data_IF_448153005255
#
_entry.id   IF_448153005255
#
_cell.length_a   1.000
_cell.length_b   1.000
_cell.length_c   1.000
_cell.angle_alpha   90.00
_cell.angle_beta   90.00
_cell.angle_gamma   90.00
#
_symmetry.space_group_name_H-M   'P 1'
#
loop_
_entity.id
_entity.type
_entity.pdbx_description
1 polymer ?
#
# COMPACT_ATOMS: atom_id res chain seq x y z
N UNK A 1 -0.75 10.30 -18.98
CA UNK A 1 -0.26 11.24 -18.05
C UNK A 1 -1.46 11.21 -17.33
N UNK A 2 -1.77 10.38 -16.03
CA UNK A 2 -2.80 11.25 -14.98
C UNK A 2 -2.08 11.97 -14.38
N UNK A 3 -2.72 13.16 -14.47
CA UNK A 3 -2.43 14.52 -14.02
C UNK A 3 -2.80 14.36 -12.65
N UNK A 4 -1.85 14.91 -11.69
CA UNK A 4 -2.44 14.88 -10.11
C UNK A 4 -3.79 15.90 -9.92
N UNK A 5 -4.59 16.15 -10.76
CA UNK A 5 -5.94 16.61 -11.28
C UNK A 5 -6.86 15.95 -10.66
N UNK A 6 -6.63 14.95 -11.10
CA UNK A 6 -7.69 13.71 -11.77
C UNK A 6 -8.19 12.93 -10.21
N UNK A 7 -6.98 12.60 -9.47
CA UNK A 7 -7.67 12.13 -8.16
C UNK A 7 -6.66 12.77 -6.81
N UNK A 8 -6.54 14.15 -6.83
CA UNK A 8 -5.11 14.57 -5.78
C UNK A 8 -5.33 13.60 -4.31
N UNK A 9 -4.36 13.52 -3.84
CA UNK A 9 -4.34 13.15 -2.43
C UNK A 9 -5.20 13.84 -1.22
N UNK A 10 -5.84 13.28 -0.36
CA UNK A 10 -6.89 13.86 0.49
C UNK A 10 -5.87 15.11 1.47
N UNK A 11 -4.86 14.48 1.43
CA UNK A 11 -3.76 15.25 2.22
C UNK A 11 -2.33 15.88 1.93
N UNK A 12 -2.24 17.06 1.80
CA UNK A 12 -0.86 17.49 1.60
C UNK A 12 -0.57 17.78 2.70
N UNK A 13 0.86 16.73 3.47
CA UNK A 13 1.72 17.39 4.62
C UNK A 13 2.07 19.13 4.36
N UNK A 14 2.50 19.40 3.44
CA UNK A 14 3.02 20.86 2.78
C UNK A 14 2.60 22.14 2.54
N UNK A 15 1.05 21.67 2.74
CA UNK A 15 -0.07 22.83 2.83
C UNK A 15 -0.71 23.11 3.66
N UNK A 16 -1.34 24.15 3.75
CA UNK A 16 -2.08 24.65 5.34
C UNK A 16 -3.14 24.11 5.21
N UNK A 17 -3.88 23.34 6.35
CA UNK A 17 -4.83 22.46 6.30
C UNK A 17 -5.50 22.91 7.41
N UNK A 18 -6.74 22.98 7.41
CA UNK A 18 -7.67 23.27 9.12
C UNK A 18 -7.23 22.06 10.03
N UNK A 19 -7.43 22.63 11.60
CA UNK A 19 -6.97 21.42 12.44
C UNK A 19 -7.64 19.87 12.14
N UNK A 20 -6.53 19.39 12.89
CA UNK A 20 -6.83 17.83 12.07
C UNK A 20 -8.09 17.01 12.93
N UNK A 21 -8.32 17.89 14.31
CA UNK A 21 -9.27 17.32 15.07
C UNK A 21 -10.47 17.27 15.18
N UNK A 22 -10.75 18.38 13.78
CA UNK A 22 -12.13 18.68 12.97
C UNK A 22 -12.45 17.89 11.76
N UNK A 23 -11.49 16.96 11.16
CA UNK A 23 -10.89 16.06 9.76
C UNK A 23 -11.71 15.19 9.69
N UNK A 24 -12.99 15.05 8.95
CA UNK A 24 -13.79 13.87 8.44
C UNK A 24 -13.37 13.38 7.55
N UNK A 25 -12.63 13.42 6.36
CA UNK A 25 -12.27 13.32 5.30
C UNK A 25 -10.61 12.71 6.11
N UNK A 26 -10.09 10.92 5.31
CA UNK A 26 -9.01 10.68 5.60
C UNK A 26 -8.82 10.37 6.96
N UNK A 27 -9.84 10.87 7.45
CA UNK A 27 -9.76 10.34 9.06
C UNK A 27 -10.47 8.71 9.70
N UNK A 28 -10.16 8.16 10.77
CA UNK A 28 -10.73 6.78 11.04
C UNK A 28 -12.17 7.11 11.36
N UNK A 29 -12.80 8.22 11.58
CA UNK A 29 -13.68 8.69 12.32
C UNK A 29 -14.93 7.63 11.72
N UNK A 30 -15.44 8.04 10.52
CA UNK A 30 -16.48 7.48 10.00
C UNK A 30 -16.43 5.89 9.72
N UNK A 31 -15.26 5.20 9.62
CA UNK A 31 -15.14 3.94 10.35
C UNK A 31 -15.36 3.14 10.84
N UNK A 32 -14.50 3.89 12.36
CA UNK A 32 -15.33 3.39 13.64
C UNK A 32 -16.31 3.85 14.50
N UNK A 33 -17.03 5.04 14.19
CA UNK A 33 -17.98 5.65 14.95
C UNK A 33 -19.48 4.75 14.76
N UNK A 34 -19.47 3.72 14.20
CA UNK A 34 -20.72 3.00 14.17
C UNK A 34 -20.50 1.90 15.05
N UNK A 35 -19.13 1.05 15.12
CA UNK A 35 -18.87 0.39 16.15
C UNK A 35 -18.98 0.50 17.41
N UNK A 36 -18.10 2.13 17.31
CA UNK A 36 -18.65 2.86 19.16
C UNK A 36 -20.25 3.39 19.38
N UNK A 37 -20.69 3.64 18.47
CA UNK A 37 -22.27 3.57 18.77
C UNK A 37 -22.68 2.80 19.39
N UNK A 38 -22.05 1.44 18.82
CA UNK A 38 -22.95 0.01 19.18
C UNK A 38 -22.82 -0.28 20.78
N UNK A 39 -21.49 -0.07 21.20
CA UNK A 39 -20.84 -0.40 22.29
C UNK A 39 -21.63 0.76 23.10
N UNK A 40 -21.41 2.27 23.19
CA UNK A 40 -21.90 3.09 23.68
C UNK A 40 -24.18 2.69 23.64
N UNK A 41 -24.25 2.60 23.08
CA UNK A 41 -25.78 2.13 23.17
C UNK A 41 -26.18 0.92 24.18
N UNK A 42 -25.21 -0.01 23.86
CA UNK A 42 -25.27 -1.07 25.38
C UNK A 42 -24.70 -0.38 26.84
N UNK A 43 -24.03 0.67 26.54
CA UNK A 43 -23.14 1.44 27.94
C UNK A 43 -24.68 2.25 28.48
N UNK A 44 -25.61 2.52 27.60
CA UNK A 44 -27.06 3.34 27.96
C UNK A 44 -27.60 2.50 28.22
N UNK A 45 -28.23 1.09 28.49
CA UNK A 45 -28.67 0.15 28.32
C UNK A 45 -28.05 -0.33 30.05
N UNK A 46 -27.38 -0.49 29.96
CA UNK A 46 -26.48 -1.32 31.30
C UNK A 46 -26.78 0.08 32.26
N UNK A 47 -26.52 0.94 31.74
CA UNK A 47 -26.66 2.27 33.11
C UNK A 47 -28.18 2.36 33.57
N UNK A 48 -28.87 2.51 32.57
CA UNK A 48 -30.60 2.11 33.14
C UNK A 48 -30.96 1.32 33.63
N UNK A 49 -30.77 -0.37 33.09
CA UNK A 49 -31.05 -1.40 33.98
C UNK A 49 -30.17 -1.31 35.50
N UNK A 50 -28.41 -0.95 35.53
CA UNK A 50 -28.36 -1.31 36.84
C UNK A 50 -28.52 0.01 37.73
N UNK A 51 -29.00 1.28 37.40
CA UNK A 51 -29.67 1.92 37.84
C UNK A 51 -30.87 2.76 38.40
N UNK A 52 -31.89 2.42 37.39
CA UNK A 52 -33.22 2.42 37.49
C UNK A 52 -33.98 1.20 37.96
N UNK A 53 -33.76 0.00 37.78
CA UNK A 53 -33.83 -0.85 37.78
C UNK A 53 -33.53 -2.03 39.38
N UNK A 54 -34.26 -2.71 39.93
CA UNK A 54 -33.29 -3.30 41.23
C UNK A 54 -32.44 -4.63 40.84
N UNK A 55 -32.47 -5.03 39.41
CA UNK A 55 -31.38 -5.62 38.97
C UNK A 55 -30.12 -5.11 38.88
N UNK A 56 -29.21 -5.93 39.58
CA UNK A 56 -27.51 -5.43 39.39
C UNK A 56 -27.01 -6.28 38.35
N UNK A 57 -26.34 -5.50 37.77
CA UNK A 57 -25.48 -6.33 36.42
C UNK A 57 -24.62 -5.61 36.61
N UNK A 58 -24.08 -4.77 37.40
CA UNK A 58 -22.27 -4.71 37.59
C UNK A 58 -21.50 -6.00 37.96
N UNK A 59 -20.60 -6.16 36.73
CA UNK A 59 -19.65 -6.89 37.49
C UNK A 59 -18.24 -6.21 38.06
N UNK A 60 -17.22 -7.15 38.67
CA UNK A 60 -15.79 -6.41 39.65
C UNK A 60 -15.18 -5.44 38.25
N UNK A 61 -14.12 -4.69 38.08
CA UNK A 61 -13.70 -4.22 37.26
C UNK A 61 -11.81 -4.55 37.70
N UNK A 62 -11.65 -5.61 38.70
CA UNK A 62 -10.41 -5.93 38.41
C UNK A 62 -9.76 -6.60 37.17
N UNK A 63 -11.23 -6.74 36.05
CA UNK A 63 -10.81 -7.46 34.44
C UNK A 63 -9.90 -6.58 33.44
N UNK A 64 -10.36 -4.78 34.08
CA UNK A 64 -10.12 -3.76 32.97
C UNK A 64 -8.78 -3.60 33.23
N UNK A 65 -7.97 -3.66 34.24
CA UNK A 65 -6.09 -3.51 34.04
C UNK A 65 -5.77 -4.73 33.30
N UNK A 66 -6.28 -5.96 33.79
CA UNK A 66 -6.05 -7.40 32.88
C UNK A 66 -6.05 -7.67 31.26
N UNK A 67 -7.31 -6.75 30.82
CA UNK A 67 -7.93 -6.95 29.93
C UNK A 67 -7.28 -5.65 28.73
N UNK A 68 -7.15 -4.62 29.86
CA UNK A 68 -6.29 -3.53 28.77
C UNK A 68 -5.36 -3.45 28.43
N UNK A 69 -4.22 -4.09 29.62
CA UNK A 69 -3.34 -4.76 29.38
C UNK A 69 -2.76 -5.51 28.01
N UNK A 70 -3.62 -6.51 28.28
CA UNK A 70 -3.52 -7.59 26.90
C UNK A 70 -4.04 -6.69 25.51
N UNK A 71 -5.10 -6.24 25.48
CA UNK A 71 -5.62 -5.26 24.62
C UNK A 71 -4.48 -4.11 23.92
N UNK A 72 -4.06 -3.65 24.67
CA UNK A 72 -2.76 -2.44 24.86
C UNK A 72 -1.59 -3.23 24.19
N UNK A 73 -0.78 -4.16 24.40
CA UNK A 73 0.30 -4.73 23.59
C UNK A 73 -0.47 -5.35 22.99
N UNK A 74 -1.26 -6.16 22.17
CA UNK A 74 -1.57 -6.28 21.02
C UNK A 74 -2.01 -5.52 19.98
N UNK A 75 -3.19 -4.55 20.32
CA UNK A 75 -2.30 -3.30 19.87
C UNK A 75 -1.63 -2.92 19.03
N UNK A 76 -0.69 -2.50 20.08
CA UNK A 76 0.75 -1.73 19.51
C UNK A 76 1.79 -2.47 18.65
N UNK A 77 1.57 -4.06 19.21
CA UNK A 77 2.47 -5.19 18.09
C UNK A 77 1.30 -4.52 16.60
N UNK A 78 0.61 -4.56 16.42
CA UNK A 78 -0.32 -4.57 15.06
C UNK A 78 -0.02 -3.26 14.22
N UNK A 79 0.00 -2.06 15.53
CA UNK A 79 0.24 -0.84 14.71
C UNK A 79 1.76 -0.55 14.44
N UNK A 80 2.42 -1.58 14.73
CA UNK A 80 3.73 -1.53 14.29
C UNK A 80 4.10 -2.40 13.05
N UNK A 81 3.54 -3.51 13.08
CA UNK A 81 4.05 -4.47 12.06
C UNK A 81 3.14 -3.54 10.92
N UNK A 82 1.83 -2.87 10.58
CA UNK A 82 1.38 -2.82 10.04
C UNK A 82 2.33 -1.47 9.65
N UNK A 83 2.79 -0.11 10.42
CA UNK A 83 3.47 0.70 9.93
C UNK A 83 4.71 0.25 9.29
N UNK A 84 5.21 -0.71 10.00
CA UNK A 84 6.55 -1.26 9.23
C UNK A 84 6.61 -1.65 7.83
N UNK A 85 5.65 -2.24 7.26
CA UNK A 85 5.00 -2.22 5.99
C UNK A 85 4.73 -1.55 5.03
N UNK A 86 4.18 -0.45 5.34
CA UNK A 86 3.93 1.34 4.97
C UNK A 86 4.99 1.83 4.62
N UNK A 87 5.91 1.66 5.38
CA UNK A 87 7.30 2.75 5.44
C UNK A 87 8.20 1.92 4.52
N UNK A 88 8.21 0.19 4.90
CA UNK A 88 9.17 -0.38 3.43
C UNK A 88 8.69 -0.38 2.12
N UNK A 89 7.14 -0.39 2.09
CA UNK A 89 6.80 0.14 1.04
C UNK A 89 6.56 0.88 0.29
N UNK A 90 6.88 2.58 1.14
CA UNK A 90 7.54 3.67 0.97
C UNK A 90 9.04 3.55 0.73
N UNK A 91 9.29 3.42 1.02
CA UNK A 91 10.90 3.24 0.71
C UNK A 91 11.23 2.06 -0.62
N UNK A 92 10.83 1.00 -0.41
CA UNK A 92 11.39 0.53 -1.78
C UNK A 92 10.90 0.74 -2.99
N UNK A 93 9.84 1.94 -3.22
CA UNK A 93 9.48 2.82 -4.25
C UNK A 93 10.22 4.00 -4.68
N UNK A 94 11.11 4.20 -3.43
CA UNK A 94 12.02 4.74 -3.50
C UNK A 94 13.30 4.60 -4.46
N UNK A 95 13.86 3.14 -3.61
CA UNK A 95 14.63 2.68 -4.30
C UNK A 95 14.75 2.28 -5.42
N UNK A 96 13.32 1.86 -6.05
CA UNK A 96 13.16 1.45 -7.44
C UNK A 96 13.05 2.99 -8.59
N UNK A 97 12.77 3.94 -8.14
CA UNK A 97 12.81 5.53 -8.83
C UNK A 97 14.76 5.66 -9.11
N UNK A 98 15.08 5.66 -7.84
CA UNK A 98 16.94 5.72 -7.69
C UNK A 98 17.63 4.55 -8.83
N UNK A 99 16.92 2.95 -9.61
CA UNK A 99 17.64 2.37 -9.67
C UNK A 99 17.21 3.03 -11.64
N UNK A 100 15.77 3.34 -11.19
CA UNK A 100 15.25 3.51 -12.92
C UNK A 100 16.24 4.62 -13.33
N UNK A 101 16.37 5.95 -12.70
CA UNK A 101 17.33 7.01 -12.89
C UNK A 101 18.58 6.86 -12.96
N UNK A 102 19.04 6.25 -12.51
CA UNK A 102 20.76 5.51 -12.42
C UNK A 102 20.72 4.90 -14.26
N UNK A 103 19.50 3.96 -14.42
CA UNK A 103 19.92 3.05 -15.70
C UNK A 103 19.42 3.78 -16.88
N UNK A 104 18.15 4.80 -16.70
CA UNK A 104 18.33 6.35 -17.65
C UNK A 104 19.54 7.06 -18.10
N UNK A 105 20.05 7.31 -16.83
CA UNK A 105 21.21 8.01 -17.20
C UNK A 105 21.99 7.45 -17.84
N UNK A 106 22.64 6.06 -17.44
CA UNK A 106 23.43 4.93 -18.09
C UNK A 106 23.43 4.76 -19.63
N UNK A 107 22.11 4.43 -20.11
CA UNK A 107 21.54 4.58 -21.23
C UNK A 107 21.46 5.38 -22.14
N UNK A 108 21.65 7.02 -21.76
CA UNK A 108 21.33 7.92 -22.25
C UNK A 108 22.88 8.85 -22.69
N UNK A 109 23.72 8.50 -21.58
CA UNK A 109 24.72 8.70 -21.73
C UNK A 109 26.17 7.80 -22.15
N UNK A 110 26.10 6.39 -21.63
CA UNK A 110 27.31 5.86 -22.42
C UNK A 110 27.04 4.69 -23.35
N UNK A 111 25.60 4.15 -23.88
CA UNK A 111 25.29 3.74 -25.02
C UNK A 111 25.97 4.58 -26.00
N UNK A 112 26.59 4.32 -27.03
CA UNK A 112 27.03 4.68 -28.68
C UNK A 112 25.72 4.79 -29.94
N UNK A 113 25.61 5.86 -30.01
CA UNK A 113 24.52 5.92 -31.44
C UNK A 113 25.19 5.83 -32.65
N UNK A 114 24.71 5.04 -33.35
CA UNK A 114 25.23 5.68 -34.86
C UNK A 114 24.80 6.77 -35.54
N UNK A 115 24.87 7.80 -36.47
CA UNK A 115 24.39 8.53 -37.31
C UNK A 115 22.75 7.93 -37.73
N UNK A 116 22.06 6.63 -37.32
CA UNK A 116 21.15 6.51 -37.29
C UNK A 116 20.21 6.50 -36.77
N UNK A 117 18.78 7.30 -37.47
CA UNK A 117 18.18 7.36 -36.67
C UNK A 117 16.91 5.93 -35.86
N UNK A 118 17.87 5.00 -36.43
CA UNK A 118 17.13 3.97 -35.22
C UNK A 118 17.67 3.62 -33.95
N UNK A 119 18.65 3.44 -33.76
CA UNK A 119 19.15 3.43 -32.18
C UNK A 119 18.87 4.10 -31.40
N UNK A 120 18.73 5.82 -31.79
CA UNK A 120 18.05 6.98 -31.20
C UNK A 120 16.64 6.07 -30.50
N UNK A 121 15.69 5.95 -31.62
CA UNK A 121 14.37 5.17 -31.34
C UNK A 121 14.52 4.11 -30.12
N UNK A 122 15.31 3.11 -30.35
CA UNK A 122 15.58 1.95 -29.43
C UNK A 122 16.15 2.18 -28.19
N UNK A 123 17.17 3.59 -28.13
CA UNK A 123 17.64 4.12 -26.70
C UNK A 123 16.11 4.98 -25.74
N UNK A 124 15.44 5.35 -27.06
CA UNK A 124 14.09 5.92 -26.35
C UNK A 124 13.11 5.08 -26.02
N UNK A 125 13.05 3.83 -26.65
CA UNK A 125 12.32 2.98 -26.28
C UNK A 125 12.69 2.24 -24.62
N UNK A 126 13.75 1.68 -24.64
CA UNK A 126 14.60 1.20 -23.66
C UNK A 126 13.71 2.24 -22.19
N UNK A 127 14.18 4.03 -22.34
CA UNK A 127 14.13 4.54 -21.54
C UNK A 127 12.37 4.38 -21.01
N UNK A 128 11.47 4.72 -22.09
CA UNK A 128 9.91 4.61 -21.95
C UNK A 128 9.38 3.40 -20.89
N UNK A 129 10.24 2.20 -21.70
CA UNK A 129 10.13 0.91 -20.61
C UNK A 129 10.31 0.76 -19.21
N UNK A 130 11.53 1.83 -18.81
CA UNK A 130 11.77 2.41 -17.69
C UNK A 130 10.27 2.21 -16.80
N UNK A 131 10.20 3.76 -17.56
CA UNK A 131 9.14 4.21 -17.24
C UNK A 131 7.91 3.21 -16.82
N UNK A 132 7.55 2.80 -17.96
CA UNK A 132 6.83 1.68 -17.63
C UNK A 132 6.66 0.13 -16.64
N UNK A 133 7.86 0.01 -16.62
CA UNK A 133 8.37 -1.00 -15.43
C UNK A 133 7.69 -0.38 -13.93
N UNK A 134 7.73 0.54 -14.00
CA UNK A 134 6.82 1.58 -12.60
C UNK A 134 5.81 1.30 -12.79
N UNK A 135 5.04 1.91 -13.98
CA UNK A 135 3.50 1.93 -13.47
C UNK A 135 2.84 0.63 -14.01
N UNK A 136 3.79 -0.40 -14.59
CA UNK A 136 3.15 -1.98 -14.79
C UNK A 136 3.10 -2.42 -12.98
N UNK A 137 4.50 -2.21 -12.28
CA UNK A 137 4.81 -1.95 -11.47
C UNK A 137 2.89 -1.91 -10.31
N UNK A 138 3.12 -0.48 -10.48
CA UNK A 138 1.84 -0.42 -9.59
C UNK A 138 0.75 -0.60 -10.08
N UNK A 139 -0.10 -1.07 -11.26
CA UNK A 139 -1.37 -2.01 -11.64
C UNK A 139 -1.30 -3.54 -11.17
N UNK A 140 0.18 -4.00 -11.36
CA UNK A 140 0.49 -5.34 -10.51
C UNK A 140 0.40 -5.11 -9.08
N UNK A 141 0.46 -4.20 -8.29
CA UNK A 141 0.25 -3.98 -6.80
C UNK A 141 -0.95 -3.89 -6.63
N UNK A 142 -1.41 -3.27 -7.42
CA UNK A 142 -3.34 -3.58 -7.41
C UNK A 142 -4.14 -4.24 -7.65
N UNK A 143 -3.41 -5.42 -7.70
CA UNK A 143 -4.10 -6.58 -8.72
C UNK A 143 -5.03 -6.09 -9.88
N UNK A 144 -4.79 -4.91 -10.88
CA UNK A 144 -5.38 -4.46 -11.80
C UNK A 144 -4.72 -5.16 -12.77
N UNK A 145 -5.75 -6.47 -12.91
CA UNK A 145 -5.22 -7.38 -14.40
C UNK A 145 -5.18 -6.61 -15.59
N UNK A 146 -4.18 -6.62 -16.68
CA UNK A 146 -4.47 -6.03 -18.07
C UNK A 146 -3.67 -5.34 -18.72
N UNK A 147 -3.46 -5.13 -20.22
CA UNK A 147 -1.91 -4.23 -20.56
C UNK A 147 -2.61 -2.83 -21.35
N UNK A 148 -3.98 -2.76 -21.29
CA UNK A 148 -4.79 -1.21 -21.67
C UNK A 148 -5.34 -0.21 -20.93
N UNK A 149 -3.84 -0.36 -19.91
CA UNK A 149 -4.11 0.97 -19.03
C UNK A 149 -3.34 1.90 -20.07
N UNK A 150 -4.35 3.39 -19.54
CA UNK A 150 -4.66 4.44 -20.78
C UNK A 150 -3.02 5.13 -20.84
N UNK A 151 -2.49 5.23 -18.85
CA UNK A 151 -1.09 5.53 -19.20
C UNK A 151 0.11 4.62 -18.85
N UNK A 152 -0.01 3.61 -19.37
CA UNK A 152 0.86 2.59 -19.33
C UNK A 152 1.31 1.95 -21.17
N UNK A 153 0.04 1.83 -21.88
CA UNK A 153 -0.19 1.42 -23.25
C UNK A 153 0.77 2.34 -24.26
N UNK A 154 1.27 4.15 -23.83
CA UNK A 154 2.35 4.74 -24.47
C UNK A 154 3.40 4.61 -24.48
N UNK A 155 3.72 3.71 -23.39
CA UNK A 155 5.45 3.38 -22.79
C UNK A 155 5.64 1.96 -23.38
N UNK A 156 4.48 1.11 -23.63
CA UNK A 156 5.02 0.15 -23.97
C UNK A 156 4.65 -0.54 -25.58
N UNK A 157 3.94 0.30 -26.12
CA UNK A 157 3.51 0.37 -27.75
C UNK A 157 4.60 0.12 -28.93
N UNK A 158 6.08 0.69 -28.07
CA UNK A 158 7.32 0.88 -29.50
C UNK A 158 8.08 -0.71 -29.25
N UNK A 159 7.53 -1.49 -28.13
CA UNK A 159 8.13 -3.45 -28.29
C UNK A 159 8.25 -3.90 -29.21
N UNK A 160 9.31 -3.93 -30.09
CA UNK A 160 9.00 -4.53 -31.12
C UNK A 160 10.17 -5.78 -30.84
N UNK A 161 9.42 -6.61 -29.90
CA UNK A 161 10.30 -8.30 -30.09
C UNK A 161 10.09 -9.22 -30.95
N UNK A 162 11.59 -9.34 -31.06
CA UNK A 162 11.60 -10.92 -32.34
C UNK A 162 11.77 -11.97 -31.22
N UNK A 163 11.64 -11.67 -29.59
CA UNK A 163 12.41 -12.66 -28.59
C UNK A 163 11.03 -13.94 -28.41
N UNK A 164 12.12 -15.43 -28.60
CA UNK A 164 11.57 -16.64 -28.52
C UNK A 164 10.43 -16.57 -27.65
N UNK A 165 9.07 -16.43 -27.88
CA UNK A 165 8.08 -16.35 -26.77
C UNK A 165 7.43 -15.02 -26.10
N UNK A 166 8.10 -14.07 -26.61
CA UNK A 166 7.51 -12.42 -26.51
C UNK A 166 6.65 -12.34 -27.94
N UNK A 167 5.60 -12.32 -28.09
CA UNK A 167 4.67 -11.39 -28.80
C UNK A 167 4.74 -10.00 -29.18
N UNK A 168 5.03 -9.39 -30.43
CA UNK A 168 4.25 -7.70 -30.12
C UNK A 168 3.11 -7.30 -29.49
N UNK A 169 3.00 -6.45 -28.67
CA UNK A 169 1.82 -5.98 -27.98
C UNK A 169 0.90 -6.16 -28.21
N UNK A 170 0.97 -5.26 -29.75
CA UNK A 170 -0.17 -5.42 -31.05
C UNK A 170 -0.90 -6.85 -31.71
N UNK A 171 -0.24 -7.97 -30.93
CA UNK A 171 -0.58 -8.94 -31.68
C UNK A 171 -0.96 -9.72 -30.15
N UNK A 172 -1.27 -9.44 -29.06
CA UNK A 172 -1.51 -10.31 -27.89
C UNK A 172 -2.93 -10.69 -27.81
N UNK A 173 -3.43 -11.43 -27.75
CA UNK A 173 -4.87 -11.64 -27.68
C UNK A 173 -5.56 -10.89 -26.13
N UNK A 174 -6.68 -9.87 -26.50
CA UNK A 174 -7.11 -9.61 -25.16
C UNK A 174 -7.88 -10.42 -24.26
N UNK A 175 -8.41 -12.11 -24.96
CA UNK A 175 -9.06 -12.93 -24.11
C UNK A 175 -8.13 -14.09 -23.78
N UNK A 176 -6.77 -14.07 -23.87
CA UNK A 176 -5.72 -14.89 -23.25
C UNK A 176 -5.92 -14.45 -21.54
N UNK A 177 -6.62 -15.28 -20.85
CA UNK A 177 -6.19 -15.48 -19.76
C UNK A 177 -4.93 -15.40 -18.84
N UNK A 178 -3.79 -15.07 -19.76
CA UNK A 178 -2.51 -15.37 -18.94
C UNK A 178 -2.25 -14.52 -17.69
N UNK A 179 -2.12 -14.70 -16.61
CA UNK A 179 -1.98 -13.32 -15.76
C UNK A 179 -0.47 -13.52 -15.82
N UNK A 180 0.07 -12.48 -16.88
CA UNK A 180 1.80 -11.96 -16.96
C UNK A 180 1.97 -11.25 -16.20
N UNK A 181 3.41 -11.57 -15.44
CA UNK A 181 4.37 -10.37 -14.67
C UNK A 181 4.85 -9.69 -15.40
N UNK A 182 3.72 -8.15 -16.22
CA UNK A 182 4.51 -7.33 -17.40
C UNK A 182 5.69 -6.58 -16.56
N UNK A 183 5.87 -6.66 -15.34
CA UNK A 183 7.31 -6.40 -15.02
C UNK A 183 8.25 -6.88 -15.03
N UNK A 184 7.70 -7.68 -14.97
CA UNK A 184 9.29 -9.10 -15.42
C UNK A 184 9.60 -9.03 -16.73
N UNK A 185 8.24 -8.74 -17.29
CA UNK A 185 8.77 -9.11 -18.59
C UNK A 185 9.30 -8.16 -19.48
N UNK A 186 9.15 -6.78 -18.92
CA UNK A 186 9.88 -5.58 -19.64
C UNK A 186 11.23 -5.87 -18.94
N UNK A 187 11.63 -5.89 -17.85
CA UNK A 187 13.33 -6.12 -17.79
C UNK A 187 13.81 -7.40 -18.51
N UNK A 188 13.18 -8.59 -18.96
CA UNK A 188 13.23 -9.40 -19.79
C UNK A 188 14.02 -8.57 -21.08
N UNK A 189 13.36 -7.53 -21.63
CA UNK A 189 13.42 -7.00 -22.73
C UNK A 189 14.73 -5.74 -22.51
N UNK A 190 14.48 -5.60 -21.82
CA UNK A 190 15.94 -4.31 -20.83
C UNK A 190 17.09 -5.10 -21.05
N UNK A 191 16.93 -5.96 -20.47
CA UNK A 191 18.12 -7.33 -20.08
C UNK A 191 18.84 -7.51 -22.13
N UNK A 192 17.91 -7.87 -22.95
CA UNK A 192 18.04 -8.28 -23.64
C UNK A 192 18.49 -7.29 -24.85
N UNK A 193 18.38 -5.97 -24.71
CA UNK A 193 18.67 -4.16 -25.07
C UNK A 193 20.07 -4.30 -24.87
N UNK A 194 20.17 -3.90 -23.58
CA UNK A 194 21.57 -4.22 -22.96
C UNK A 194 22.58 -5.08 -23.51
N UNK A 195 22.30 -6.05 -23.35
CA UNK A 195 23.10 -7.41 -24.02
C UNK A 195 23.20 -7.14 -25.51
N UNK A 196 22.26 -6.94 -26.29
CA UNK A 196 22.75 -6.68 -27.89
C UNK A 196 23.56 -4.96 -28.24
N UNK A 197 23.40 -4.28 -27.04
CA UNK A 197 24.60 -3.02 -27.19
C UNK A 197 25.56 -3.42 -27.11
N UNK A 198 25.75 -4.60 -25.95
CA UNK A 198 27.20 -4.70 -25.23
C UNK A 198 27.65 -5.50 -26.60
N UNK A 199 27.12 -6.97 -27.00
CA UNK A 199 27.51 -7.49 -28.61
C UNK A 199 28.42 -6.57 -29.45
N UNK A 200 27.61 -5.71 -30.10
CA UNK A 200 27.76 -5.23 -31.27
C UNK A 200 28.55 -3.82 -30.57
N UNK A 201 29.33 -3.56 -29.45
CA UNK A 201 30.42 -2.72 -29.23
C UNK A 201 30.41 -1.26 -28.81
N UNK A 202 28.52 -1.11 -28.42
CA UNK A 202 27.96 0.08 -28.17
C UNK A 202 28.33 0.49 -26.88
N UNK A 203 28.97 -0.29 -26.04
CA UNK A 203 29.13 -0.11 -24.52
C UNK A 203 30.20 -0.67 -24.17
N UNK A 204 31.22 -0.08 -22.65
CA UNK A 204 32.07 -1.07 -22.49
C UNK A 204 31.57 -2.02 -21.06
N UNK A 205 32.08 -3.04 -21.08
CA UNK A 205 31.85 -4.19 -20.10
C UNK A 205 31.23 -3.56 -18.67
N UNK A 206 32.34 -2.53 -18.09
CA UNK A 206 31.85 -1.73 -16.69
C UNK A 206 30.47 -0.98 -16.32
N UNK A 207 30.04 -0.47 -17.77
CA UNK A 207 29.03 0.32 -17.94
C UNK A 207 27.92 -0.80 -17.86
N UNK A 208 28.00 -1.94 -18.43
CA UNK A 208 27.04 -2.49 -18.73
C UNK A 208 26.77 -3.55 -17.54
N UNK A 209 28.22 -3.88 -16.30
CA UNK A 209 27.71 -4.24 -15.11
C UNK A 209 26.70 -3.71 -14.57
N UNK A 210 27.22 -2.19 -14.54
CA UNK A 210 26.16 -1.27 -13.68
C UNK A 210 24.77 -1.07 -14.10
N UNK A 211 24.68 -1.19 -15.27
CA UNK A 211 23.06 -1.14 -15.55
C UNK A 211 22.92 -2.66 -15.42
N UNK A 212 23.29 -4.10 -15.46
CA UNK A 212 22.52 -5.58 -14.81
C UNK A 212 22.36 -5.09 -13.60
N UNK A 213 23.66 -4.09 -12.85
CA UNK A 213 23.33 -4.26 -11.14
C UNK A 213 21.73 -3.56 -10.68
N UNK A 214 21.47 -1.63 -11.86
CA UNK A 214 20.51 -1.28 -11.57
C UNK A 214 19.20 -2.61 -12.22
N UNK A 215 19.27 -3.02 -12.96
CA UNK A 215 17.80 -4.11 -13.48
C UNK A 215 17.81 -5.09 -12.64
N UNK A 216 19.01 -5.58 -11.50
CA UNK A 216 18.71 -6.29 -10.53
C UNK A 216 18.27 -5.96 -9.57
N UNK A 217 18.36 -4.87 -9.49
CA UNK A 217 17.78 -3.94 -8.29
C UNK A 217 16.68 -3.42 -8.36
N UNK A 218 15.87 -3.57 -9.67
CA UNK A 218 14.45 -3.16 -10.04
C UNK A 218 13.83 -4.90 -9.63
N UNK A 219 14.27 -5.57 -10.37
CA UNK A 219 13.78 -6.93 -9.76
C UNK A 219 13.85 -6.98 -8.35
N UNK A 220 14.88 -7.06 -8.09
CA UNK A 220 14.42 -7.01 -6.09
C UNK A 220 13.36 -6.25 -5.22
N UNK A 221 13.24 -5.28 -5.95
CA UNK A 221 12.52 -4.13 -5.33
C UNK A 221 10.66 -4.70 -5.71
N UNK A 222 10.59 -5.44 -7.01
CA UNK A 222 9.61 -6.05 -7.54
C UNK A 222 9.02 -7.69 -6.52
N UNK A 223 10.31 -8.13 -6.05
CA UNK A 223 10.00 -9.05 -5.51
C UNK A 223 9.69 -9.05 -3.89
N UNK A 224 10.16 -7.76 -3.83
CA UNK A 224 9.93 -6.98 -2.20
C UNK A 224 8.51 -6.83 -1.82
N UNK A 225 7.67 -6.05 -2.95
CA UNK A 225 6.63 -5.26 -2.95
C UNK A 225 5.83 -6.76 -3.08
N UNK A 226 5.81 -7.87 -3.80
CA UNK A 226 5.03 -9.49 -3.96
C UNK A 226 4.75 -9.55 -2.67
N UNK A 227 6.48 -9.59 -1.57
CA UNK A 227 6.53 -9.83 -0.02
C UNK A 227 5.25 -9.17 0.75
N UNK A 228 5.38 -7.81 0.22
CA UNK A 228 4.44 -7.12 1.01
C UNK A 228 2.80 -7.31 0.58
N UNK A 229 2.85 -6.79 -0.54
CA UNK A 229 1.69 -7.81 -1.24
C UNK A 229 1.08 -9.43 -0.89
N UNK A 230 1.56 -10.24 -1.02
CA UNK A 230 1.03 -11.28 -0.80
C UNK A 230 1.06 -12.03 0.54
N UNK A 231 1.77 -11.39 1.59
CA UNK A 231 2.55 -12.00 2.73
C UNK A 231 1.55 -11.19 4.15
N UNK A 232 0.58 -11.40 3.78
CA UNK A 232 0.09 -10.13 5.01
C UNK A 232 -0.07 -10.54 6.56
N UNK A 233 -0.72 -10.05 7.30
CA UNK A 233 -0.29 -10.63 8.79
C UNK A 233 -1.69 -12.03 8.88
N UNK A 234 -1.01 -12.98 9.48
CA UNK A 234 -2.11 -14.13 9.37
C UNK A 234 -3.12 -13.62 9.70
N UNK A 235 -4.58 -14.28 9.20
CA UNK A 235 -5.68 -13.74 9.13
C UNK A 235 -5.95 -13.81 10.93
N UNK A 236 -5.92 -15.44 11.51
CA UNK A 236 -6.27 -15.98 12.61
C UNK A 236 -5.86 -14.62 13.58
N UNK A 237 -4.39 -13.88 13.89
CA UNK A 237 -4.15 -12.82 14.50
C UNK A 237 -5.09 -11.61 14.52
N UNK A 238 -5.33 -11.18 12.77
CA UNK A 238 -6.32 -10.23 13.06
C UNK A 238 -7.61 -10.68 13.48
N UNK A 239 -8.20 -11.79 13.55
CA UNK A 239 -9.26 -12.51 13.76
C UNK A 239 -9.52 -11.97 15.18
N UNK A 240 -8.37 -12.81 16.24
CA UNK A 240 -8.58 -12.50 17.48
C UNK A 240 -8.29 -11.24 18.26
N UNK A 241 -7.02 -10.57 17.50
CA UNK A 241 -7.30 -9.11 18.15
C UNK A 241 -8.76 -8.45 17.62
N UNK A 242 -9.37 -8.44 17.04
CA UNK A 242 -10.39 -7.88 16.89
C UNK A 242 -11.75 -8.42 18.00
N UNK A 243 -11.58 -9.65 18.05
CA UNK A 243 -12.49 -10.21 19.17
C UNK A 243 -12.08 -9.87 20.19
N UNK A 244 -10.83 -9.70 20.63
CA UNK A 244 -10.40 -9.47 22.50
C UNK A 244 -10.55 -7.64 22.16
N UNK A 245 -10.29 -7.04 21.33
CA UNK A 245 -10.75 -5.58 21.71
C UNK A 245 -12.32 -5.37 21.39
N UNK A 246 -13.24 -5.77 20.88
CA UNK A 246 -14.52 -6.28 21.00
C UNK A 246 -14.86 -6.71 22.32
N UNK A 247 -14.40 -7.71 23.36
CA UNK A 247 -14.78 -8.11 24.17
C UNK A 247 -14.60 -7.10 25.32
N UNK A 248 -13.27 -6.81 25.49
CA UNK A 248 -12.80 -5.59 26.07
C UNK A 248 -13.66 -4.30 25.85
N UNK A 249 -13.90 -3.70 24.81
CA UNK A 249 -15.41 -2.81 24.61
C UNK A 249 -16.97 -2.99 25.39
N UNK A 250 -16.98 -4.28 24.95
CA UNK A 250 -18.39 -4.64 25.45
C UNK A 250 -18.54 -5.11 27.00
N UNK A 251 -17.40 -5.21 27.33
CA UNK A 251 -16.86 -5.56 28.83
C UNK A 251 -17.27 -4.29 29.90
N UNK A 252 -16.54 -3.57 29.10
CA UNK A 252 -16.56 -1.96 30.32
C UNK A 252 -17.93 -1.26 30.60
N UNK A 253 -19.21 -1.55 29.75
CA UNK A 253 -20.20 -0.98 30.84
C UNK A 253 -20.41 -1.57 32.68
N UNK A 254 -20.29 -2.93 32.04
CA UNK A 254 -20.88 -3.78 33.47
C UNK A 254 -19.64 -3.40 34.24
N UNK A 255 -18.26 -2.98 33.95
CA UNK A 255 -17.59 -3.22 34.97
C UNK A 255 -17.45 -1.69 35.89
N UNK A 256 -17.77 -0.60 35.07
CA UNK A 256 -18.14 0.84 35.68
C UNK A 256 -19.15 1.32 35.90
N UNK A 257 -20.48 0.68 35.87
CA UNK A 257 -21.86 0.86 35.76
C UNK A 257 -21.44 1.47 37.65
N UNK A 258 -21.28 0.42 38.27
CA UNK A 258 -21.30 1.09 39.35
C UNK A 258 -20.71 2.07 40.08
N UNK A 259 -19.23 2.33 40.00
CA UNK A 259 -18.36 3.12 40.18
C UNK A 259 -18.85 4.43 39.75
N UNK A 260 -19.53 4.56 38.49
CA UNK A 260 -19.56 5.80 37.18
C UNK A 260 -20.73 6.04 37.44
N UNK A 261 -21.89 5.32 37.42
CA UNK A 261 -23.64 5.66 37.01
C UNK A 261 -23.48 6.02 35.85
N UNK A 262 -24.61 7.18 35.36
CA UNK A 262 -24.20 7.57 34.06
C UNK A 262 -23.00 8.09 33.39
N UNK A 263 -21.53 8.58 34.21
CA UNK A 263 -20.51 8.94 33.49
C UNK A 263 -20.10 8.29 32.71
N UNK A 264 -20.49 6.65 32.85
CA UNK A 264 -19.99 5.17 32.61
C UNK A 264 -20.64 5.48 31.01
N UNK A 265 -21.11 6.17 30.32
CA UNK A 265 -21.53 6.23 29.35
C UNK A 265 -20.47 6.76 28.06
N UNK A 266 -19.90 8.52 28.82
CA UNK A 266 -19.25 9.21 27.96
C UNK A 266 -17.78 8.08 28.05
N UNK A 267 -17.54 8.00 29.42
CA UNK A 267 -16.01 7.06 29.57
C UNK A 267 -16.00 5.98 28.33
N UNK A 268 -17.44 4.92 28.35
CA UNK A 268 -17.01 3.59 27.36
C UNK A 268 -17.29 4.78 26.17
N UNK A 269 -17.92 5.62 25.35
CA UNK A 269 -17.94 5.84 24.33
C UNK A 269 -16.15 6.50 23.90
N UNK A 270 -15.39 7.34 24.59
CA UNK A 270 -14.32 7.72 24.39
C UNK A 270 -13.49 6.52 24.50
N UNK A 271 -13.46 5.18 25.24
CA UNK A 271 -12.40 3.99 25.32
C UNK A 271 -12.76 3.55 24.07
N UNK A 272 -14.10 3.41 23.70
CA UNK A 272 -13.92 2.45 22.66
C UNK A 272 -13.87 2.66 21.51
N UNK A 273 -14.22 4.25 21.18
CA UNK A 273 -13.72 5.18 20.01
C UNK A 273 -11.83 5.07 19.58
N UNK A 274 -11.40 5.13 21.00
CA UNK A 274 -9.98 4.95 21.09
C UNK A 274 -9.45 4.24 20.23
N UNK A 275 -9.91 2.75 21.45
CA UNK A 275 -9.11 1.15 20.93
C UNK A 275 -9.64 0.66 19.85
N UNK A 276 -11.02 1.38 19.15
CA UNK A 276 -11.41 0.68 17.81
C UNK A 276 -10.65 1.57 16.56
N UNK A 277 -10.54 3.23 17.09
CA UNK A 277 -9.91 3.90 16.19
C UNK A 277 -8.50 3.31 15.94
N UNK A 278 -7.79 2.95 16.87
CA UNK A 278 -6.24 2.51 16.25
C UNK A 278 -6.34 0.84 15.69
N UNK A 279 -7.32 -0.43 16.14
CA UNK A 279 -7.29 -1.16 15.35
C UNK A 279 -7.71 -0.56 13.79
N UNK A 280 -8.68 0.33 13.63
CA UNK A 280 -8.65 0.69 12.05
C UNK A 280 -8.01 1.08 11.62
N UNK A 281 -6.91 1.92 12.18
CA UNK A 281 -5.75 2.74 12.01
C UNK A 281 -4.69 1.38 11.36
N UNK A 282 -4.30 0.59 11.72
CA UNK A 282 -3.41 -0.52 11.78
C UNK A 282 -3.87 -1.64 10.72
N UNK A 283 -5.62 -1.71 9.97
CA UNK A 283 -6.11 -1.93 9.38
C UNK A 283 -5.49 -1.47 7.72
N UNK A 284 -5.94 -0.01 8.25
CA UNK A 284 -5.55 1.23 7.04
C UNK A 284 -4.65 1.37 6.49
N UNK A 285 -3.46 1.09 7.23
CA UNK A 285 -2.42 1.29 6.62
C UNK A 285 -1.13 0.40 6.56
N UNK A 286 -2.33 -1.18 6.30
CA UNK A 286 -1.60 -2.48 6.67
C UNK A 286 -1.53 -3.04 4.97
N UNK A 287 -2.09 -2.54 4.13
CA UNK A 287 -1.88 -2.52 2.69
C UNK A 287 -1.83 -1.00 1.63
N UNK A 288 -0.47 -0.79 1.81
CA UNK A 288 0.37 0.97 1.37
C UNK A 288 -0.32 0.91 -0.36
N UNK A 289 -0.75 -0.45 -0.95
CA UNK A 289 -0.64 -0.45 -2.04
C UNK A 289 -2.17 0.56 -3.00
N UNK A 290 -3.30 0.30 -2.18
CA UNK A 290 -4.47 0.15 -2.61
C UNK A 290 -5.03 1.80 -3.38
N UNK A 291 -6.32 1.87 -2.75
CA UNK A 291 -6.99 3.21 -3.90
C UNK A 291 -7.66 3.68 -2.44
N UNK A 292 -6.87 3.33 -0.85
CA UNK A 292 -7.45 4.31 0.46
C UNK A 292 -6.77 5.33 0.90
N UNK A 293 -7.67 6.46 1.19
CA UNK A 293 -7.50 7.93 1.55
C UNK A 293 -6.07 8.03 2.24
N UNK A 294 -4.99 7.08 2.36
CA UNK A 294 -4.02 7.07 3.25
C UNK A 294 -3.06 5.98 2.88
N UNK A 295 -3.41 5.64 2.07
CA UNK A 295 -2.29 4.26 1.20
C UNK A 295 -1.38 5.45 0.08
N UNK A 296 -0.54 4.87 -0.14
CA UNK A 296 0.93 5.38 -1.39
C UNK A 296 0.33 6.03 -2.40
N UNK A 297 0.64 7.25 -3.03
CA UNK A 297 0.24 7.93 -3.77
C UNK A 297 1.36 7.36 -5.14
N UNK A 298 1.04 5.94 -5.46
CA UNK A 298 1.15 5.47 -6.57
C UNK A 298 1.50 6.14 -8.29
N UNK A 299 0.53 7.03 -8.38
CA UNK A 299 0.55 8.01 -9.42
C UNK A 299 1.43 8.90 -9.54
N UNK A 300 1.18 9.47 -8.18
CA UNK A 300 2.11 10.66 -8.17
C UNK A 300 3.74 9.92 -8.33
N UNK A 301 4.13 8.95 -7.57
CA UNK A 301 5.37 8.03 -7.94
C UNK A 301 6.08 8.06 -9.23
N UNK A 302 4.91 7.61 -10.15
CA UNK A 302 4.76 7.26 -11.37
C UNK A 302 5.37 8.02 -12.38
N UNK A 303 4.81 9.29 -12.36
CA UNK A 303 4.72 11.02 -12.93
C UNK A 303 6.01 11.37 -13.53
#
# INVERSE_FOLDING_TARGET
MSNRVDNPKVYNPYSYHRPHFIRWRGSVIPKVLPSTIVVTLLAVIVCIVNLETKVKIGIPSTFIPVLGFVVGLLLTYRTNTAYDRYWEGRRLWAVMVVAIRNLTRNIWINIKEDDGKSDLLEKKTAINLLIGFAVATKHYLREEDGLLHDDLKPLISNIKSNLPGFKPFNEMDPSSEVNHNLPLEITLYLCSYIDNKRQNNKVDVPTTNSMYGALNTLIDCLTQFERILRSPIPLAYSIHLTQTVWIYCLSLPFQLVDSLKYITIPIVFLASFILIGILHIGGEIENPFGYDENDLDLDDFCG
#
